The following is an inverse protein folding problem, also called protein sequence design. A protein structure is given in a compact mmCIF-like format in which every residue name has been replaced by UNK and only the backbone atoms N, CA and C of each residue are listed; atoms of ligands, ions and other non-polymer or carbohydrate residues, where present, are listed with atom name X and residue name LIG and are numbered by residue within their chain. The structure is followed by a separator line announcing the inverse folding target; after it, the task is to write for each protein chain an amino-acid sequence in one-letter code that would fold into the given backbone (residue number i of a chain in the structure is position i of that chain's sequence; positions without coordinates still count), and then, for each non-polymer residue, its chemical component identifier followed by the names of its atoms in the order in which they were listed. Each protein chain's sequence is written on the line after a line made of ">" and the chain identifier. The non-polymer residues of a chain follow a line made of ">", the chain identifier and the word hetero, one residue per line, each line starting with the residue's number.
data_IF_151113388315
#
_entry.id   IF_151113388315
#
_cell.length_a   1.000
_cell.length_b   1.000
_cell.length_c   1.000
_cell.angle_alpha   90.00
_cell.angle_beta   90.00
_cell.angle_gamma   90.00
#
_symmetry.space_group_name_H-M   'P 1'
#
loop_
_entity.id
_entity.type
_entity.pdbx_description
1 polymer ?
#
# COMPACT_ATOMS: atom_id res chain seq x y z
N UNK A 1 1.85 -18.65 14.13
CA UNK A 1 1.56 -18.64 12.97
C UNK A 1 3.08 -19.41 12.57
N UNK A 2 4.20 -18.62 13.29
CA UNK A 2 5.53 -19.94 13.39
C UNK A 2 5.82 -21.09 14.02
N UNK A 3 4.53 -21.04 14.93
CA UNK A 3 4.76 -23.12 15.56
C UNK A 3 4.31 -23.74 14.32
N UNK A 4 3.87 -23.21 13.51
CA UNK A 4 3.11 -24.05 12.38
C UNK A 4 3.71 -23.99 11.21
N UNK A 5 4.51 -23.14 10.82
CA UNK A 5 5.75 -22.92 9.32
C UNK A 5 6.52 -22.15 10.25
N UNK A 6 7.55 -22.10 10.40
CA UNK A 6 9.19 -21.51 10.46
C UNK A 6 9.47 -21.01 9.50
N UNK A 7 9.46 -22.15 8.74
CA UNK A 7 9.83 -21.30 6.95
C UNK A 7 9.54 -19.72 6.28
N UNK A 8 8.62 -19.42 6.63
CA UNK A 8 7.68 -18.34 6.00
C UNK A 8 8.34 -17.14 7.10
N UNK A 9 8.24 -15.83 6.53
CA UNK A 9 8.18 -14.83 6.92
C UNK A 9 7.11 -13.98 7.39
N UNK A 10 7.00 -13.65 8.73
CA UNK A 10 6.10 -13.03 9.25
C UNK A 10 6.02 -11.71 8.86
N UNK A 11 4.87 -10.83 8.40
CA UNK A 11 4.44 -9.90 8.24
C UNK A 11 3.28 -9.33 8.80
N UNK A 12 2.89 -8.05 9.46
CA UNK A 12 1.80 -7.31 9.41
C UNK A 12 1.75 -6.11 9.45
N UNK A 13 0.56 -5.54 8.91
CA UNK A 13 0.55 -4.04 8.00
C UNK A 13 0.48 -3.30 9.68
N UNK A 14 0.87 -1.84 9.41
CA UNK A 14 0.91 -1.05 10.25
C UNK A 14 1.05 -1.20 11.98
N UNK A 15 1.74 -2.12 12.44
CA UNK A 15 2.17 -2.47 13.58
C UNK A 15 2.59 -1.68 14.85
N UNK A 16 3.40 -0.52 14.54
CA UNK A 16 4.35 0.16 15.82
C UNK A 16 3.23 0.22 16.48
N UNK A 17 1.93 1.12 16.25
CA UNK A 17 0.96 1.74 17.77
C UNK A 17 0.00 1.01 17.18
N UNK A 18 -0.94 0.61 18.40
CA UNK A 18 -2.46 0.21 18.48
C UNK A 18 -3.32 1.41 17.88
N UNK A 19 -4.50 1.25 18.06
CA UNK A 19 -5.75 2.63 17.90
C UNK A 19 -5.47 3.23 19.28
N UNK A 20 -4.66 3.10 20.26
CA UNK A 20 -4.46 3.68 21.52
C UNK A 20 -3.16 4.39 21.28
N UNK A 21 -2.50 4.48 20.57
CA UNK A 21 -0.89 4.80 20.83
C UNK A 21 -0.34 4.07 21.57
N UNK A 22 -0.07 2.87 21.86
CA UNK A 22 0.42 2.30 22.53
C UNK A 22 1.42 1.49 21.75
N UNK A 23 2.57 1.39 21.75
CA UNK A 23 4.11 0.88 21.18
C UNK A 23 3.45 -0.49 21.10
N UNK A 24 3.24 -1.43 19.96
CA UNK A 24 3.06 -2.95 19.81
C UNK A 24 4.93 -3.36 20.21
N UNK A 25 4.33 -5.01 20.33
CA UNK A 25 5.77 -5.56 20.68
C UNK A 25 5.72 -6.64 19.50
N UNK A 26 6.96 -6.43 18.27
CA UNK A 26 7.28 -6.48 17.24
C UNK A 26 8.09 -7.96 17.10
N UNK A 27 8.47 -8.37 18.45
CA UNK A 27 9.26 -9.41 18.52
C UNK A 27 9.15 -11.01 17.75
N UNK A 28 7.53 -10.86 17.15
CA UNK A 28 7.27 -11.94 16.29
C UNK A 28 7.18 -11.97 14.85
N UNK A 29 7.75 -10.59 14.57
CA UNK A 29 7.62 -10.01 13.23
C UNK A 29 9.08 -10.38 12.48
N UNK A 30 8.85 -11.14 11.19
CA UNK A 30 10.56 -10.90 10.85
C UNK A 30 10.83 -10.19 9.64
N UNK A 31 9.95 -9.03 9.24
CA UNK A 31 9.80 -8.14 8.06
C UNK A 31 9.23 -6.82 9.38
N UNK A 32 9.71 -5.91 8.81
CA UNK A 32 9.29 -4.29 9.00
C UNK A 32 8.29 -4.08 7.86
N UNK A 33 7.33 -3.58 8.23
CA UNK A 33 6.31 -3.02 7.65
C UNK A 33 5.74 -1.66 7.48
N UNK A 34 5.81 -1.16 6.38
CA UNK A 34 5.30 0.59 6.38
C UNK A 34 4.06 0.59 4.92
N UNK A 35 3.64 1.54 5.27
CA UNK A 35 2.55 2.05 3.97
C UNK A 35 2.93 3.46 3.45
N UNK A 36 3.01 3.60 2.22
CA UNK A 36 3.56 4.99 1.96
C UNK A 36 4.39 6.03 2.37
N UNK A 37 5.92 5.15 2.87
CA UNK A 37 6.85 5.53 3.21
C UNK A 37 7.91 6.25 1.88
N UNK A 38 8.31 7.49 2.51
CA UNK A 38 8.79 8.63 1.14
C UNK A 38 10.44 7.63 0.86
N UNK A 39 10.41 7.92 -0.60
CA UNK A 39 12.24 6.98 -0.52
C UNK A 39 13.01 8.02 -0.07
N UNK A 40 13.48 8.84 0.25
CA UNK A 40 14.33 9.77 1.43
C UNK A 40 14.57 8.91 2.65
N UNK A 41 13.23 8.20 2.86
CA UNK A 41 13.33 7.88 4.70
C UNK A 41 13.22 6.40 4.64
N UNK A 42 13.23 5.45 3.54
CA UNK A 42 13.87 4.48 2.92
C UNK A 42 15.51 4.24 3.41
N UNK A 43 16.08 5.23 2.18
CA UNK A 43 16.82 5.17 2.65
C UNK A 43 17.56 5.57 3.94
N UNK A 44 17.07 6.61 4.71
CA UNK A 44 17.54 6.33 6.00
C UNK A 44 17.38 5.63 6.85
N UNK A 45 16.29 4.93 6.56
CA UNK A 45 15.86 3.17 7.73
C UNK A 45 17.19 2.17 7.16
N UNK A 46 17.45 2.05 5.90
CA UNK A 46 18.47 1.15 5.34
C UNK A 46 19.61 1.47 5.97
N UNK A 47 20.28 2.87 5.82
CA UNK A 47 21.70 2.96 6.70
C UNK A 47 21.81 3.02 8.12
N UNK A 48 20.85 3.19 9.09
CA UNK A 48 20.64 3.38 9.96
C UNK A 48 20.89 1.85 11.06
N UNK A 49 21.96 1.77 12.02
CA UNK A 49 22.38 0.25 12.23
C UNK A 49 21.27 -0.39 12.94
N UNK A 50 20.47 0.61 14.07
CA UNK A 50 19.33 -0.04 15.19
C UNK A 50 18.10 -0.77 13.86
N UNK A 51 17.45 -1.06 12.88
CA UNK A 51 17.17 -1.70 11.97
C UNK A 51 18.14 -2.47 11.17
N UNK A 52 17.29 -3.71 11.46
CA UNK A 52 18.15 -4.56 11.46
C UNK A 52 16.82 -5.82 10.39
N UNK A 53 15.62 -5.83 10.24
CA UNK A 53 14.81 -6.18 9.43
C UNK A 53 14.65 -6.06 8.20
N UNK A 54 14.12 -6.53 7.61
CA UNK A 54 13.86 -6.45 5.73
C UNK A 54 12.27 -5.59 6.15
N UNK A 55 12.18 -4.60 5.28
CA UNK A 55 10.92 -3.68 4.70
C UNK A 55 10.47 -4.00 3.69
N UNK A 56 9.44 -3.91 3.88
CA UNK A 56 8.60 -4.47 2.93
C UNK A 56 7.59 -3.00 3.02
N UNK A 57 7.11 -2.53 1.52
CA UNK A 57 5.89 -1.75 1.78
C UNK A 57 4.27 -2.45 1.64
N UNK A 58 4.17 -2.35 2.37
CA UNK A 58 2.38 -2.75 2.34
C UNK A 58 1.82 -2.32 1.10
N UNK A 59 1.68 -1.09 1.28
CA UNK A 59 1.17 -0.20 -0.23
C UNK A 59 2.32 0.95 -0.40
N UNK A 60 2.43 1.59 -1.95
CA UNK A 60 3.41 2.46 -1.91
C UNK A 60 2.52 2.94 -3.89
N UNK A 61 3.30 3.74 -4.71
CA UNK A 61 3.07 4.19 -5.90
C UNK A 61 1.37 4.12 -5.49
N UNK A 62 0.10 5.12 -5.03
CA UNK A 62 -0.52 4.93 -4.89
C UNK A 62 -1.35 6.10 -6.18
N UNK A 63 -2.00 4.74 -7.45
CA UNK A 63 -2.43 4.84 -8.58
C UNK A 63 -3.69 5.35 -8.13
N UNK A 64 -4.00 6.60 -7.95
CA UNK A 64 -5.02 7.12 -8.02
C UNK A 64 -4.69 9.08 -8.31
N UNK A 65 -6.15 9.31 -9.19
CA UNK A 65 -5.98 10.65 -9.59
C UNK A 65 -4.67 10.75 -10.33
N UNK A 66 -3.52 11.84 -9.98
CA UNK A 66 -2.34 12.44 -10.60
C UNK A 66 -1.21 11.20 -10.33
N UNK A 67 -1.48 10.39 -9.32
CA UNK A 67 -0.75 9.20 -9.01
C UNK A 67 -0.41 8.21 -10.04
N UNK A 68 0.18 7.28 -10.37
CA UNK A 68 0.85 6.37 -9.61
C UNK A 68 2.69 7.45 -9.59
N UNK A 69 3.54 7.89 -8.80
CA UNK A 69 4.62 8.85 -8.81
C UNK A 69 5.87 7.82 -8.24
N UNK A 70 7.08 8.46 -8.10
CA UNK A 70 8.06 8.33 -8.01
C UNK A 70 8.88 6.35 -7.77
N UNK A 71 8.05 5.82 -9.16
CA UNK A 71 8.16 4.76 -9.38
C UNK A 71 9.65 4.03 -9.14
N UNK A 72 10.42 4.89 -10.21
CA UNK A 72 11.78 4.59 -10.70
C UNK A 72 12.40 4.51 -9.46
N UNK A 73 11.95 5.75 -8.17
CA UNK A 73 13.07 6.22 -7.07
C UNK A 73 12.89 4.65 -6.17
N UNK A 74 11.88 4.20 -6.33
CA UNK A 74 11.16 3.14 -5.29
C UNK A 74 12.55 1.63 -5.86
N UNK A 75 12.62 1.66 -7.31
CA UNK A 75 12.93 0.31 -7.66
C UNK A 75 14.52 0.53 -7.56
N UNK A 76 14.75 1.74 -7.99
CA UNK A 76 16.27 2.09 -7.11
C UNK A 76 16.95 1.97 -6.08
N UNK A 77 16.04 2.41 -5.31
CA UNK A 77 16.32 1.76 -3.70
C UNK A 77 16.03 0.12 -3.18
N UNK A 78 14.94 -0.56 -4.16
CA UNK A 78 14.81 -2.13 -3.77
C UNK A 78 16.50 -2.59 -4.78
N UNK A 79 16.95 -2.32 -5.58
CA UNK A 79 18.14 -2.52 -6.05
C UNK A 79 19.49 -1.96 -5.27
N UNK A 80 19.33 -1.16 -4.95
CA UNK A 80 20.51 -1.05 -3.73
C UNK A 80 20.26 -1.66 -2.45
N UNK A 81 19.54 -1.79 -1.70
CA UNK A 81 19.36 -2.12 -0.56
C UNK A 81 18.40 -3.82 -0.80
N UNK A 82 19.81 -4.70 -0.28
CA UNK A 82 19.43 -5.86 -0.06
C UNK A 82 18.34 -6.80 0.72
N UNK A 83 18.46 -5.93 1.66
CA UNK A 83 17.23 -5.65 2.94
C UNK A 83 15.62 -4.92 2.17
N UNK A 84 15.64 -4.18 1.69
CA UNK A 84 14.55 -3.57 0.59
C UNK A 84 13.86 -4.50 0.31
N UNK A 85 13.01 -5.45 0.69
CA UNK A 85 11.81 -6.55 -0.38
C UNK A 85 11.28 -6.04 -1.48
N UNK A 86 11.03 -4.61 -1.32
CA UNK A 86 10.10 -4.23 -2.54
C UNK A 86 8.33 -3.71 -1.27
N UNK A 87 7.64 -4.08 -2.33
CA UNK A 87 6.14 -3.58 -1.84
C UNK A 87 5.38 -4.02 -2.83
N UNK A 88 3.89 -3.66 -2.56
CA UNK A 88 2.68 -3.68 -3.04
C UNK A 88 1.80 -2.70 -3.30
N UNK A 89 1.71 -1.95 -5.08
CA UNK A 89 1.33 -0.89 -5.52
C UNK A 89 -0.21 -0.81 -5.09
N UNK A 90 -0.58 0.34 -4.81
CA UNK A 90 -1.91 0.35 -4.46
C UNK A 90 -2.28 1.42 -5.35
N UNK A 91 -3.01 0.93 -6.93
CA UNK A 91 -3.23 -0.61 -6.95
C UNK A 91 -3.34 -0.86 -8.37
N UNK A 92 -3.09 -2.21 -8.66
CA UNK A 92 -3.38 -2.45 -10.28
C UNK A 92 -4.35 -2.39 -10.54
N UNK A 93 -5.50 -2.25 -9.78
CA UNK A 93 -6.91 -2.96 -10.64
C UNK A 93 -7.92 -1.70 -10.11
N UNK A 94 -8.66 -0.94 -11.51
CA UNK A 94 -9.81 -0.27 -11.09
C UNK A 94 -10.79 -1.01 -10.01
N UNK A 95 -11.67 -0.82 -9.26
CA UNK A 95 -12.26 -1.43 -8.20
C UNK A 95 -14.03 -0.59 -8.69
N UNK A 96 -13.99 0.23 -9.53
CA UNK A 96 -15.14 0.94 -10.04
C UNK A 96 -15.89 0.00 -11.26
N UNK A 97 -17.31 0.09 -10.62
CA UNK A 97 -17.83 -0.88 -11.78
C UNK A 97 -18.80 0.17 -12.67
N UNK A 98 -18.81 -0.31 -14.11
CA UNK A 98 -19.77 0.65 -15.13
C UNK A 98 -20.98 0.72 -14.54
N UNK A 99 -21.41 1.72 -14.50
CA UNK A 99 -22.79 2.00 -13.94
C UNK A 99 -23.61 2.36 -15.00
N UNK A 100 -23.46 3.24 -16.28
CA UNK A 100 -23.99 3.74 -17.13
C UNK A 100 -23.47 4.70 -17.68
N UNK A 101 -24.43 5.76 -18.31
CA UNK A 101 -23.69 7.23 -19.08
C UNK A 101 -25.02 7.65 -18.12
N UNK A 102 -24.39 9.58 -18.50
CA UNK A 102 -25.05 10.52 -18.03
C UNK A 102 -25.75 10.70 -19.20
N UNK A 103 -26.85 11.69 -19.08
CA UNK A 103 -27.60 12.60 -20.06
C UNK A 103 -26.70 12.70 -21.48
N UNK A 104 -25.45 13.76 -20.78
CA UNK A 104 -24.58 14.19 -21.93
C UNK A 104 -23.72 13.05 -22.41
N UNK A 105 -23.82 11.14 -22.02
CA UNK A 105 -23.20 10.71 -22.53
C UNK A 105 -22.10 10.70 -22.22
N UNK A 106 -21.53 10.72 -20.77
CA UNK A 106 -20.00 10.14 -19.80
C UNK A 106 -20.86 8.91 -19.39
N UNK A 107 -19.15 8.12 -19.30
CA UNK A 107 -19.27 7.11 -18.71
C UNK A 107 -19.82 7.27 -17.16
N UNK A 108 -20.57 6.32 -16.47
CA UNK A 108 -20.60 6.57 -14.84
C UNK A 108 -19.88 5.56 -14.45
N UNK A 109 -18.74 5.54 -13.50
CA UNK A 109 -18.53 4.60 -12.66
C UNK A 109 -18.66 4.55 -11.46
N UNK A 110 -19.15 3.25 -10.85
CA UNK A 110 -19.55 2.69 -9.37
C UNK A 110 -19.04 2.76 -8.46
N UNK A 111 -18.18 2.89 -7.29
CA UNK A 111 -17.73 2.42 -6.29
C UNK A 111 -18.44 2.23 -5.22
N UNK A 112 -18.16 2.00 -3.98
CA UNK A 112 -18.56 1.78 -2.15
C UNK A 112 -19.20 2.70 -2.24
N UNK A 113 -20.43 2.53 -1.26
CA UNK A 113 -21.85 3.34 -1.37
C UNK A 113 -22.88 3.76 -2.73
N UNK A 114 -22.41 3.86 -3.56
CA UNK A 114 -23.02 4.20 -4.79
C UNK A 114 -24.12 2.74 -4.91
N UNK A 115 -24.17 1.89 -4.55
CA UNK A 115 -24.67 0.97 -4.83
C UNK A 115 -25.89 0.60 -3.67
N UNK A 116 -25.99 1.55 -2.87
CA UNK A 116 -26.40 1.58 -1.40
C UNK A 116 -26.36 0.89 -0.03
N UNK A 117 -25.52 0.05 -0.29
CA UNK A 117 -24.61 -0.52 0.78
C UNK A 117 -24.55 0.47 1.70
N UNK A 118 -24.50 -0.52 2.96
CA UNK A 118 -24.02 0.47 4.20
C UNK A 118 -23.57 -0.90 5.21
N UNK A 119 -22.49 -1.03 6.03
CA UNK A 119 -21.39 0.29 6.05
C UNK A 119 -20.48 0.27 4.65
N UNK A 120 -19.90 1.26 4.26
CA UNK A 120 -19.20 0.94 3.42
C UNK A 120 -17.65 2.43 3.79
N UNK A 121 -16.44 2.35 3.29
CA UNK A 121 -15.27 2.72 3.47
C UNK A 121 -15.44 4.57 3.05
N UNK A 122 -16.38 4.52 2.06
CA UNK A 122 -16.59 6.04 1.73
C UNK A 122 -15.08 6.71 0.84
N UNK A 123 -14.68 5.39 0.82
CA UNK A 123 -13.43 5.85 -0.27
C UNK A 123 -13.76 6.07 -2.05
N UNK A 124 -13.95 7.31 -2.21
CA UNK A 124 -13.96 8.06 -3.91
C UNK A 124 -12.84 7.35 -4.54
N UNK A 125 -13.00 6.29 -5.11
CA UNK A 125 -12.37 6.42 -6.38
C UNK A 125 -12.56 7.18 -7.12
N UNK A 126 -12.21 8.42 -7.80
CA UNK A 126 -12.40 9.34 -8.93
C UNK A 126 -11.64 8.46 -9.87
N UNK A 127 -12.29 7.49 -10.51
CA UNK A 127 -11.41 7.23 -11.63
C UNK A 127 -11.94 8.04 -12.80
N UNK A 128 -10.77 8.78 -13.37
CA UNK A 128 -10.88 9.68 -14.87
C UNK A 128 -10.46 8.13 -15.70
N UNK A 129 -11.14 8.51 -16.10
CA UNK A 129 -11.39 7.56 -17.64
C UNK A 129 -10.13 7.16 -18.50
N UNK A 130 -8.98 7.55 -18.41
CA UNK A 130 -8.28 7.66 -19.00
C UNK A 130 -6.29 6.65 -17.92
N UNK A 131 -6.94 6.11 -16.55
CA UNK A 131 -5.60 5.60 -16.11
C UNK A 131 -5.96 4.21 -15.77
N UNK A 132 -5.85 3.60 -17.12
CA UNK A 132 -5.03 2.13 -17.40
C UNK A 132 -3.73 2.60 -17.22
N UNK A 133 -2.85 1.95 -16.02
CA UNK A 133 -1.65 1.60 -15.70
C UNK A 133 -1.12 0.97 -17.29
#
# INVERSE_FOLDING_TARGET
>A
MREYDPSRLTHYENTYYDARGHKNDLSSLTTESRMYSAPEWIDEYMVDPKYTKPLVLCEYIHAMGNGPGDAEQYQQLIMKYDRFMGGFVWEWCDHAVYGGTTPDNRDIFRYGGDFGEYPHDGNTLIIDGGDTI
#
